data_IF_873642112297
#
_entry.id   IF_873642112297
#
_cell.length_a   1.000
_cell.length_b   1.000
_cell.length_c   1.000
_cell.angle_alpha   90.00
_cell.angle_beta   90.00
_cell.angle_gamma   90.00
#
_symmetry.space_group_name_H-M   'P 1'
#
loop_
_entity.id
_entity.type
_entity.pdbx_description
1 polymer ?
#
# COMPACT_ATOMS: atom_id res chain seq x y z
N UNK A 1 -33.89 11.94 -8.23
CA UNK A 1 -32.75 12.21 -8.15
C UNK A 1 -32.25 13.52 -6.51
N UNK A 2 -31.77 12.99 -5.69
CA UNK A 2 -31.66 13.89 -4.48
C UNK A 2 -30.52 13.87 -4.71
N UNK A 3 -29.71 15.29 -5.38
CA UNK A 3 -28.95 15.89 -5.66
C UNK A 3 -27.38 16.09 -4.68
N UNK A 4 -26.67 14.79 -4.88
CA UNK A 4 -25.86 14.18 -3.28
C UNK A 4 -24.34 15.28 -3.77
N UNK A 5 -24.88 16.42 -4.50
CA UNK A 5 -23.28 17.12 -5.21
C UNK A 5 -22.66 17.54 -3.48
N UNK A 6 -23.18 18.35 -2.50
CA UNK A 6 -22.39 18.60 -2.12
C UNK A 6 -22.03 17.66 -0.56
N UNK A 7 -22.90 16.74 -0.34
CA UNK A 7 -22.29 15.46 0.17
C UNK A 7 -21.07 15.22 -0.82
N UNK A 8 -20.68 14.98 -1.46
CA UNK A 8 -19.89 14.15 -2.62
C UNK A 8 -18.11 15.57 -2.07
N UNK A 9 -18.98 17.19 -2.53
CA UNK A 9 -17.83 17.68 -2.25
C UNK A 9 -17.36 17.79 -0.68
N UNK A 10 -18.42 18.23 0.18
CA UNK A 10 -17.25 18.14 1.72
C UNK A 10 -16.98 16.61 1.83
N UNK A 11 -17.30 15.28 1.59
CA UNK A 11 -16.46 14.24 1.57
C UNK A 11 -14.85 14.44 0.83
N UNK A 12 -15.03 15.09 -0.13
CA UNK A 12 -13.73 15.04 -0.90
C UNK A 12 -12.93 16.20 -0.13
N UNK A 13 -13.54 17.14 -0.06
CA UNK A 13 -12.69 18.36 0.90
C UNK A 13 -11.98 17.73 2.07
N UNK A 14 -13.07 17.01 2.71
CA UNK A 14 -12.46 16.78 4.24
C UNK A 14 -11.14 16.07 4.14
N UNK A 15 -11.47 14.87 3.25
CA UNK A 15 -10.49 13.84 2.88
C UNK A 15 -9.06 14.77 2.96
N UNK A 16 -8.96 15.59 1.79
CA UNK A 16 -7.82 16.48 1.47
C UNK A 16 -7.53 16.62 2.38
N UNK A 17 -8.34 17.66 3.47
CA UNK A 17 -7.73 18.45 5.05
C UNK A 17 -7.28 17.37 5.98
N UNK A 18 -8.08 16.31 5.83
CA UNK A 18 -7.60 15.26 6.86
C UNK A 18 -5.93 14.37 6.12
N UNK A 19 -5.67 14.42 5.04
CA UNK A 19 -4.07 13.83 4.46
C UNK A 19 -3.10 15.15 4.83
N UNK A 20 -3.59 15.89 4.44
CA UNK A 20 -2.95 17.07 4.59
C UNK A 20 -2.24 17.70 5.83
N UNK A 21 -3.32 17.20 7.18
CA UNK A 21 -2.83 17.39 8.49
C UNK A 21 -2.36 16.34 9.04
N UNK A 22 -2.55 14.98 8.55
CA UNK A 22 -1.72 14.05 8.87
C UNK A 22 -0.16 14.25 8.90
N UNK A 23 -0.02 14.56 7.43
CA UNK A 23 1.42 14.88 6.95
C UNK A 23 2.56 15.95 8.32
N UNK A 24 1.68 16.92 7.93
CA UNK A 24 2.38 17.89 9.04
C UNK A 24 2.80 17.78 10.39
N UNK A 25 1.34 17.06 11.21
CA UNK A 25 1.32 17.06 12.44
C UNK A 25 1.99 15.51 12.97
N UNK A 26 1.99 14.01 12.25
CA UNK A 26 1.89 12.82 12.68
C UNK A 26 2.10 12.05 11.68
N UNK A 27 3.24 11.54 12.02
CA UNK A 27 3.81 11.01 10.48
C UNK A 27 3.39 9.29 11.17
N UNK A 28 2.95 8.89 12.78
CA UNK A 28 2.38 7.62 12.82
C UNK A 28 0.68 7.47 12.60
N UNK A 29 0.04 8.59 12.41
CA UNK A 29 -1.52 8.72 12.03
C UNK A 29 -0.83 8.70 10.56
N UNK A 30 -0.95 9.45 10.02
CA UNK A 30 -0.20 9.33 8.42
C UNK A 30 -0.02 7.76 7.59
N UNK A 31 1.09 7.02 8.80
CA UNK A 31 1.65 5.97 8.00
C UNK A 31 0.64 4.94 8.29
N UNK A 32 -0.31 5.05 9.91
CA UNK A 32 -1.95 4.35 9.84
C UNK A 32 -3.00 4.40 8.52
N UNK A 33 -2.85 6.16 7.97
CA UNK A 33 -3.95 6.35 7.14
C UNK A 33 -4.10 5.58 5.83
N UNK A 34 -2.30 5.88 5.38
CA UNK A 34 -2.13 5.12 4.20
C UNK A 34 -2.09 3.31 4.09
N UNK A 35 -1.91 2.57 5.58
CA UNK A 35 -2.39 1.75 5.43
C UNK A 35 -3.27 1.32 5.39
N UNK A 36 -4.46 1.80 5.61
CA UNK A 36 -5.86 1.75 5.51
C UNK A 36 -6.54 1.80 3.95
N UNK A 37 -5.78 2.49 3.47
CA UNK A 37 -6.02 3.02 1.96
C UNK A 37 -5.51 2.34 0.97
N UNK A 38 -4.25 1.11 1.41
CA UNK A 38 -3.53 0.37 0.48
C UNK A 38 -4.22 -0.98 0.84
N UNK A 39 -4.87 -1.63 1.92
CA UNK A 39 -5.71 -2.52 2.10
C UNK A 39 -6.51 -2.19 1.62
N UNK A 40 -7.49 -1.57 1.23
CA UNK A 40 -8.49 -1.30 0.93
C UNK A 40 -8.49 -1.38 -0.94
N UNK A 41 -7.65 -1.18 -1.28
CA UNK A 41 -7.46 -0.63 -2.72
C UNK A 41 -6.55 -2.26 -3.10
N UNK A 42 -6.40 -3.07 -2.85
CA UNK A 42 -5.13 -4.01 -2.63
C UNK A 42 -6.44 -5.54 -3.16
N UNK A 43 -7.69 -5.06 -1.76
CA UNK A 43 -8.70 -5.93 -1.40
C UNK A 43 -9.49 -5.82 -3.04
N UNK A 44 -9.70 -4.78 -3.23
CA UNK A 44 -10.55 -4.54 -4.16
C UNK A 44 -10.05 -4.67 -5.70
N UNK A 45 -8.62 -4.36 -6.33
CA UNK A 45 -7.85 -4.91 -7.19
C UNK A 45 -7.68 -6.60 -7.36
N UNK A 46 -7.71 -7.55 -6.27
CA UNK A 46 -7.78 -8.54 -5.84
C UNK A 46 -8.73 -9.14 -6.32
N UNK A 47 -10.58 -9.09 -5.74
CA UNK A 47 -11.78 -8.98 -5.94
C UNK A 47 -11.87 -9.05 -7.75
N UNK A 48 -11.26 -7.93 -8.33
CA UNK A 48 -11.50 -7.87 -9.60
C UNK A 48 -10.77 -8.81 -10.46
N UNK A 49 -9.28 -9.19 -10.10
CA UNK A 49 -8.74 -10.34 -10.57
C UNK A 49 -9.46 -11.52 -10.32
N UNK A 50 -10.18 -11.62 -9.34
CA UNK A 50 -10.55 -12.91 -9.23
C UNK A 50 -12.09 -13.17 -9.83
N UNK A 51 -12.63 -12.05 -10.04
CA UNK A 51 -14.01 -12.23 -10.95
C UNK A 51 -13.42 -12.39 -12.21
N UNK A 52 -12.38 -11.78 -12.63
CA UNK A 52 -12.24 -12.27 -13.56
C UNK A 52 -11.57 -13.61 -14.73
N UNK A 53 -10.83 -14.72 -13.26
CA UNK A 53 -10.00 -15.54 -13.67
C UNK A 53 -10.95 -16.60 -12.37
N UNK A 54 -11.67 -17.30 -13.33
CA UNK A 54 -12.75 -18.35 -12.18
C UNK A 54 -11.73 -18.87 -11.38
N UNK A 55 -10.70 -19.42 -11.50
CA UNK A 55 -9.83 -20.63 -10.83
C UNK A 55 -8.74 -20.05 -9.76
N UNK A 56 -8.76 -19.04 -8.96
CA UNK A 56 -8.35 -18.97 -8.03
C UNK A 56 -8.83 -18.75 -6.71
N UNK A 57 -8.41 -20.21 -6.62
CA UNK A 57 -9.12 -20.70 -5.31
C UNK A 57 -7.75 -19.79 -4.12
N UNK A 58 -8.41 -19.07 -3.94
CA UNK A 58 -8.30 -17.93 -3.10
C UNK A 58 -7.85 -18.20 -1.97
N UNK A 59 -6.01 -18.73 -1.62
CA UNK A 59 -5.57 -18.27 -0.68
C UNK A 59 -5.58 -17.02 0.26
N UNK A 60 -6.54 -16.85 0.81
CA UNK A 60 -7.31 -15.55 1.29
C UNK A 60 -6.80 -14.67 2.39
N UNK A 61 -5.27 -14.84 2.32
CA UNK A 61 -4.60 -15.53 3.30
C UNK A 61 -2.58 -15.87 2.95
N UNK A 62 -2.40 -15.87 2.45
CA UNK A 62 -0.73 -15.33 1.93
C UNK A 62 -0.83 -14.02 1.33
N UNK A 63 -1.09 -12.73 2.70
CA UNK A 63 -0.74 -11.43 1.83
C UNK A 63 -1.53 -10.55 2.01
N UNK A 64 -2.36 -10.73 2.43
CA UNK A 64 -3.01 -10.04 3.62
C UNK A 64 -1.31 -9.65 4.70
N UNK A 65 -1.12 -10.67 4.90
CA UNK A 65 0.32 -11.24 5.42
C UNK A 65 1.10 -11.40 4.26
N UNK A 66 2.25 -10.13 4.29
CA UNK A 66 2.99 -9.61 5.52
C UNK A 66 2.54 -8.69 5.90
N UNK A 67 1.60 -8.40 6.46
CA UNK A 67 0.51 -7.96 7.61
C UNK A 67 1.21 -6.04 6.92
N UNK A 68 0.84 -5.96 5.76
CA UNK A 68 1.03 -4.34 5.37
C UNK A 68 2.63 -3.92 5.23
N UNK A 69 3.82 -4.90 5.26
CA UNK A 69 5.16 -4.51 5.02
C UNK A 69 5.00 -3.95 6.77
N UNK A 70 4.73 -4.68 7.69
CA UNK A 70 5.10 -4.46 9.04
C UNK A 70 4.49 -3.59 9.68
N UNK A 71 3.88 -2.90 9.56
CA UNK A 71 3.35 -1.60 9.84
C UNK A 71 4.96 -0.49 9.35
N UNK A 72 4.65 0.79 9.78
CA UNK A 72 6.06 1.21 10.90
C UNK A 72 7.19 1.03 11.09
N UNK A 73 7.40 0.09 10.79
CA UNK A 73 8.73 -0.97 10.69
C UNK A 73 10.06 0.31 10.60
N UNK A 74 9.43 1.14 10.17
CA UNK A 74 10.74 2.51 9.88
C UNK A 74 9.52 3.91 10.57
N UNK A 75 8.57 3.62 11.50
CA UNK A 75 7.89 4.70 12.40
C UNK A 75 8.67 4.85 13.60
N UNK A 76 9.40 3.65 13.59
CA UNK A 76 10.31 3.26 14.68
C UNK A 76 11.69 3.07 14.62
N UNK A 77 12.75 4.05 14.84
CA UNK A 77 13.47 4.91 13.81
C UNK A 77 15.10 3.98 13.70
N UNK A 78 14.51 2.55 14.01
CA UNK A 78 15.66 1.33 13.64
C UNK A 78 16.26 0.18 12.79
N UNK A 79 15.23 0.23 12.00
CA UNK A 79 15.00 -0.50 10.42
C UNK A 79 16.10 -0.35 9.77
N UNK A 80 17.41 -1.11 9.76
CA UNK A 80 18.13 -1.03 8.41
C UNK A 80 17.38 -0.84 6.87
N UNK A 81 17.84 -1.04 5.99
CA UNK A 81 17.25 -0.57 4.42
C UNK A 81 17.94 -2.49 3.67
N UNK A 82 18.46 -2.82 4.65
CA UNK A 82 18.57 -4.37 4.37
C UNK A 82 17.48 -5.46 4.95
N UNK A 83 17.28 -5.15 5.84
CA UNK A 83 15.50 -6.08 6.39
C UNK A 83 15.03 -5.89 6.05
N UNK A 84 14.34 -4.11 4.94
CA UNK A 84 13.49 -4.34 3.94
C UNK A 84 13.54 -5.13 3.10
N UNK A 85 14.16 -4.89 2.42
CA UNK A 85 14.78 -5.43 1.18
C UNK A 85 14.87 -7.14 1.33
N UNK A 86 15.43 -7.48 2.42
CA UNK A 86 15.54 -8.89 2.63
C UNK A 86 13.76 -9.58 2.68
N UNK A 87 12.97 -8.78 3.81
CA UNK A 87 11.73 -9.55 3.60
C UNK A 87 10.79 -9.16 2.60
N UNK A 88 11.11 -7.84 1.42
CA UNK A 88 10.19 -7.85 0.54
C UNK A 88 10.69 -8.61 -0.72
N UNK A 89 11.94 -9.25 -0.50
CA UNK A 89 12.48 -10.44 -1.67
C UNK A 89 11.88 -11.93 -1.01
N UNK A 90 11.61 -12.03 0.29
CA UNK A 90 11.02 -13.38 0.57
C UNK A 90 9.63 -13.45 0.23
N UNK A 91 8.59 -12.05 0.37
CA UNK A 91 6.93 -11.57 -0.27
C UNK A 91 7.31 -12.02 -1.22
N UNK A 92 7.76 -12.09 -2.55
CA UNK A 92 7.67 -12.02 -3.86
C UNK A 92 8.20 -13.15 -3.85
N UNK A 93 9.05 -13.91 -3.70
CA UNK A 93 9.56 -15.43 -4.10
C UNK A 93 8.84 -16.33 -3.64
N UNK A 94 7.97 -16.32 -2.39
CA UNK A 94 7.04 -17.32 -1.86
C UNK A 94 5.94 -18.15 -2.88
N UNK A 95 5.03 -16.89 -4.24
CA UNK A 95 4.04 -17.38 -4.58
C UNK A 95 4.70 -18.00 -5.80
N UNK A 96 6.29 -17.69 -6.21
CA UNK A 96 6.92 -17.86 -7.51
C UNK A 96 7.17 -19.51 -7.13
N UNK A 97 7.83 -19.51 -5.78
CA UNK A 97 8.28 -21.28 -5.05
C UNK A 97 7.02 -21.88 -5.32
N UNK A 98 5.94 -21.49 -4.64
CA UNK A 98 5.58 -22.54 -4.17
C UNK A 98 4.36 -22.77 -5.74
N UNK A 99 4.39 -22.11 -7.02
CA UNK A 99 3.72 -22.57 -7.90
C UNK A 99 4.52 -23.32 -8.67
N UNK A 100 5.93 -23.64 -8.30
CA UNK A 100 6.43 -24.84 -8.87
C UNK A 100 6.54 -26.64 -8.07
N UNK A 101 5.35 -26.56 -7.07
CA UNK A 101 5.03 -27.72 -6.34
C UNK A 101 3.43 -28.05 -6.80
N UNK A 102 3.12 -26.83 -7.21
CA UNK A 102 1.34 -26.71 -7.53
C UNK A 102 1.30 -27.45 -9.14
N UNK A 103 0.87 -28.73 -9.33
CA UNK A 103 1.07 -29.42 -10.52
C UNK A 103 -0.95 -28.77 -11.32
N UNK A 104 -0.43 -27.44 -11.81
CA UNK A 104 -1.76 -27.14 -12.44
C UNK A 104 -1.38 -25.93 -13.55
N UNK A 105 -1.34 -26.80 -15.07
CA UNK A 105 -0.97 -26.03 -15.85
C UNK A 105 -1.08 -24.35 -15.65
N UNK A 106 -2.05 -23.97 -14.74
CA UNK A 106 -2.17 -22.39 -14.85
C UNK A 106 -1.40 -21.83 -13.42
N UNK A 107 -0.60 -22.31 -12.82
CA UNK A 107 0.48 -22.54 -11.17
C UNK A 107 0.89 -20.69 -11.59
N UNK A 108 1.95 -20.83 -12.83
CA UNK A 108 2.49 -19.88 -12.71
C UNK A 108 1.89 -18.55 -13.31
N UNK A 109 0.71 -18.64 -13.57
CA UNK A 109 -0.17 -17.52 -13.65
C UNK A 109 -1.07 -17.32 -12.79
N UNK A 110 -1.32 -17.89 -11.86
CA UNK A 110 -2.11 -17.62 -10.62
C UNK A 110 -1.07 -16.68 -9.64
N UNK A 111 0.50 -17.57 -9.83
CA UNK A 111 1.36 -16.55 -9.11
C UNK A 111 1.52 -15.39 -9.49
N UNK A 112 1.60 -15.07 -10.96
CA UNK A 112 1.90 -13.65 -11.27
C UNK A 112 0.84 -12.87 -11.12
N UNK A 113 -0.77 -13.19 -11.18
CA UNK A 113 -1.64 -12.81 -10.56
C UNK A 113 -1.51 -12.19 -9.20
N UNK A 114 -0.83 -13.37 -8.20
CA UNK A 114 -1.19 -12.84 -6.63
C UNK A 114 0.11 -11.95 -6.53
N UNK A 115 0.94 -11.66 -7.03
CA UNK A 115 2.26 -10.71 -7.01
C UNK A 115 1.38 -9.10 -7.57
N UNK A 116 0.71 -8.86 -8.90
CA UNK A 116 -0.01 -7.46 -9.21
C UNK A 116 -0.12 -6.51 -8.11
N UNK A 117 -1.47 -7.04 -7.27
CA UNK A 117 -1.55 -6.06 -5.99
C UNK A 117 -0.59 -5.72 -5.27
N UNK A 118 0.74 -6.00 -5.15
CA UNK A 118 1.49 -5.79 -3.98
C UNK A 118 2.80 -5.22 -4.24
N UNK A 119 3.10 -5.34 -5.97
CA UNK A 119 3.84 -4.60 -6.76
C UNK A 119 2.93 -3.00 -7.39
N UNK A 120 2.12 -3.58 -7.19
CA UNK A 120 1.23 -2.26 -8.21
C UNK A 120 0.22 -0.89 -6.34
N UNK A 121 -0.15 -1.23 -5.90
CA UNK A 121 -0.60 -0.86 -4.72
C UNK A 121 0.14 -0.90 -3.49
N UNK A 122 0.69 -2.21 -2.77
CA UNK A 122 1.17 -2.09 -1.19
C UNK A 122 2.64 -1.29 -1.12
N UNK A 123 3.47 -1.43 -2.07
CA UNK A 123 5.17 -0.80 -2.12
C UNK A 123 4.94 0.40 -2.66
N UNK A 124 4.36 1.10 -3.11
CA UNK A 124 3.74 2.34 -3.60
C UNK A 124 3.87 3.55 -2.20
N UNK A 125 2.80 2.59 -1.90
CA UNK A 125 1.68 3.39 -0.46
C UNK A 125 2.17 3.29 0.78
N UNK A 126 3.00 2.01 0.93
CA UNK A 126 3.40 1.60 2.00
C UNK A 126 5.10 2.12 2.39
N UNK A 127 5.41 2.95 1.20
CA UNK A 127 7.28 3.45 1.53
C UNK A 127 6.82 5.25 1.23
N UNK A 128 5.83 5.71 1.55
CA UNK A 128 5.63 7.17 1.35
C UNK A 128 5.82 7.98 3.13
N UNK A 129 5.67 7.66 3.95
CA UNK A 129 5.64 7.81 5.29
C UNK A 129 6.96 7.51 5.61
N UNK A 130 7.95 7.10 5.05
CA UNK A 130 9.54 7.38 5.44
C UNK A 130 10.52 8.40 4.98
N UNK A 131 9.71 8.75 3.79
CA UNK A 131 10.00 9.89 3.34
C UNK A 131 10.30 11.53 4.18
N UNK A 132 9.14 11.11 5.63
CA UNK A 132 8.93 12.11 6.32
C UNK A 132 10.22 11.63 7.89
N UNK A 133 10.70 10.59 7.81
CA UNK A 133 11.47 10.53 9.35
C UNK A 133 12.96 10.23 8.31
N UNK A 134 12.96 10.63 7.49
CA UNK A 134 14.95 10.33 6.65
C UNK A 134 15.77 10.78 7.51
N UNK A 135 15.94 11.91 8.27
CA UNK A 135 16.81 12.40 9.16
C UNK A 135 16.16 13.25 9.93
N UNK A 136 16.64 12.51 11.53
CA UNK A 136 16.11 13.09 12.72
C UNK A 136 17.13 14.79 12.45
N UNK A 137 15.56 15.53 12.77
CA UNK A 137 16.40 17.11 12.75
C UNK A 137 15.79 17.95 11.94
N UNK A 138 16.05 17.51 10.64
CA UNK A 138 15.17 18.55 9.58
C UNK A 138 14.09 18.73 9.57
N UNK A 139 13.60 19.91 9.44
CA UNK A 139 12.25 20.56 9.33
C UNK A 139 11.48 20.79 7.77
N UNK A 140 12.08 20.44 7.15
CA UNK A 140 11.87 20.56 5.79
C UNK A 140 11.69 18.67 5.23
N UNK A 141 11.00 18.33 6.00
CA UNK A 141 10.62 16.64 5.18
C UNK A 141 8.90 16.34 4.74
N UNK A 142 8.47 16.92 5.93
CA UNK A 142 7.15 16.91 5.19
C UNK A 142 6.84 17.60 3.89
N UNK A 143 7.65 18.89 3.48
CA UNK A 143 7.26 19.66 2.68
C UNK A 143 6.84 18.79 1.26
N UNK A 144 8.15 17.96 1.18
CA UNK A 144 8.23 16.77 0.05
C UNK A 144 7.16 15.99 0.16
N UNK A 145 6.64 15.58 0.73
CA UNK A 145 5.31 14.25 0.40
C UNK A 145 4.01 15.59 0.15
N UNK A 146 4.03 16.73 0.69
CA UNK A 146 3.02 17.97 0.52
C UNK A 146 3.04 18.03 -1.27
N UNK A 147 4.48 18.48 -1.38
CA UNK A 147 4.61 18.44 -3.33
C UNK A 147 4.34 17.41 -3.98
N UNK A 148 4.69 16.75 -3.76
CA UNK A 148 4.32 15.24 -4.49
C UNK A 148 2.72 14.86 -4.22
N UNK A 149 2.19 15.30 -3.21
CA UNK A 149 0.60 15.10 -3.06
C UNK A 149 -0.39 16.03 -4.12
N UNK A 150 0.35 17.08 -3.61
CA UNK A 150 -0.20 17.92 -4.78
C UNK A 150 0.10 18.13 -6.25
N UNK A 151 1.42 17.74 -6.45
CA UNK A 151 1.49 17.50 -7.95
C UNK A 151 0.30 16.19 -8.56
N UNK A 152 0.79 15.29 -7.74
CA UNK A 152 -0.44 14.53 -8.12
C UNK A 152 -2.00 14.46 -8.45
N UNK A 153 -2.42 15.54 -7.52
CA UNK A 153 -4.09 15.90 -7.37
C UNK A 153 -4.13 16.66 -8.54
N UNK A 154 -3.24 17.63 -8.92
CA UNK A 154 -3.18 19.37 -9.85
C UNK A 154 -3.00 18.54 -11.56
N UNK A 155 -2.48 17.43 -11.45
CA UNK A 155 -2.32 16.85 -12.96
C UNK A 155 -3.36 15.47 -13.34
#
# INVERSE_FOLDING_TARGET
MKNNFIQRTLTGALLVALIVSLILFNNILFTALMCAVALGCAHELHSLINLTNAHLKTTSFITVTVAFLLLSGLGVQDGSSLTIAVTLGFILLIPMVSSLFIRDSNALEQSFLTIVPVVYVAIPLGILPRFIDVIPGRPDQPVMILSLFVLIWVN
#
